data_IF_601302483138
#
_entry.id   IF_601302483138
#
_cell.length_a   1.000
_cell.length_b   1.000
_cell.length_c   1.000
_cell.angle_alpha   90.00
_cell.angle_beta   90.00
_cell.angle_gamma   90.00
#
_symmetry.space_group_name_H-M   'P 1'
#
loop_
_entity.id
_entity.type
_entity.pdbx_description
1 polymer ?
#
# COMPACT_ATOMS: atom_id res chain seq x y z
N UNK A 1 1.72 -12.58 4.91
CA UNK A 1 2.20 -11.43 5.86
C UNK A 1 1.65 -9.98 5.56
N UNK A 2 0.82 -9.30 6.03
CA UNK A 2 0.35 -8.16 5.94
C UNK A 2 1.43 -6.60 6.08
N UNK A 3 1.11 -5.71 5.11
CA UNK A 3 1.89 -4.64 5.68
C UNK A 3 1.36 -3.63 5.18
N UNK A 4 0.90 -2.26 5.74
CA UNK A 4 0.64 -0.90 4.94
C UNK A 4 1.91 0.00 4.64
N UNK A 5 1.44 0.58 3.25
CA UNK A 5 2.30 1.20 2.99
C UNK A 5 2.00 2.81 3.22
N UNK A 6 2.33 3.67 2.75
CA UNK A 6 1.88 5.25 3.36
C UNK A 6 3.09 5.93 2.32
N UNK A 7 2.28 6.30 1.64
CA UNK A 7 3.41 7.03 0.19
C UNK A 7 2.60 8.71 0.54
N UNK A 8 3.59 9.57 0.18
CA UNK A 8 3.15 10.70 -0.43
C UNK A 8 4.64 11.52 -1.49
N UNK A 9 4.25 12.52 -2.20
CA UNK A 9 4.95 13.34 -3.11
C UNK A 9 6.12 13.61 -2.66
N UNK A 10 7.58 13.93 -3.34
CA UNK A 10 8.80 14.32 -2.99
C UNK A 10 8.79 15.45 -3.30
N UNK A 11 9.33 16.74 -3.30
CA UNK A 11 9.04 17.77 -3.78
C UNK A 11 9.96 17.97 -5.44
N UNK A 12 10.11 18.92 -6.09
CA UNK A 12 10.69 19.35 -7.02
C UNK A 12 10.33 18.47 -8.16
N UNK A 13 8.65 18.45 -8.29
CA UNK A 13 7.97 17.77 -9.14
C UNK A 13 6.76 18.59 -9.68
N UNK A 14 6.55 18.74 -10.45
CA UNK A 14 5.12 19.56 -11.02
C UNK A 14 3.58 18.27 -11.23
N UNK A 15 2.89 19.16 -11.09
CA UNK A 15 1.58 18.23 -10.93
C UNK A 15 1.80 17.64 -12.44
N UNK A 16 1.86 18.31 -13.64
CA UNK A 16 2.03 17.75 -14.92
C UNK A 16 2.78 16.51 -14.91
N UNK A 17 3.73 16.34 -14.46
CA UNK A 17 4.73 15.12 -14.29
C UNK A 17 4.18 13.79 -13.63
N UNK A 18 3.09 14.29 -12.70
CA UNK A 18 2.22 13.02 -11.95
C UNK A 18 1.16 12.50 -13.06
N UNK A 19 0.58 14.10 -13.55
CA UNK A 19 -0.90 13.75 -14.92
C UNK A 19 -0.21 12.58 -15.66
N UNK A 20 1.05 13.05 -16.31
CA UNK A 20 1.72 12.00 -17.61
C UNK A 20 1.79 10.36 -17.06
N UNK A 21 1.99 10.40 -16.05
CA UNK A 21 1.92 8.88 -15.42
C UNK A 21 1.17 8.46 -15.05
N UNK A 22 -0.09 8.99 -14.62
CA UNK A 22 -1.02 8.60 -13.62
C UNK A 22 -1.65 7.28 -14.20
N UNK A 23 -2.20 7.37 -15.46
CA UNK A 23 -2.96 5.97 -15.74
C UNK A 23 -1.59 4.83 -15.84
N UNK A 24 -0.57 4.82 -16.29
CA UNK A 24 0.60 3.96 -16.02
C UNK A 24 0.49 3.19 -14.45
N UNK A 25 0.43 4.53 -13.23
CA UNK A 25 0.33 4.19 -12.03
C UNK A 25 -0.92 3.23 -11.60
N UNK A 26 -2.12 3.75 -12.20
CA UNK A 26 -2.83 2.93 -11.85
C UNK A 26 -3.58 1.50 -12.35
N UNK A 27 -2.72 1.48 -13.83
CA UNK A 27 -2.79 0.42 -14.06
C UNK A 27 -1.70 -1.15 -13.37
N UNK A 28 -0.54 -0.24 -12.68
CA UNK A 28 0.73 -0.95 -12.23
C UNK A 28 -0.51 -1.63 -10.96
N UNK A 29 -0.99 -0.58 -10.22
CA UNK A 29 -2.05 -0.92 -9.03
C UNK A 29 -2.93 -1.98 -9.13
N UNK A 30 -3.71 -1.96 -10.66
CA UNK A 30 -4.77 -3.56 -10.78
C UNK A 30 -4.08 -4.23 -10.88
N UNK A 31 -2.77 -4.50 -11.41
CA UNK A 31 -2.00 -5.68 -11.57
C UNK A 31 -2.17 -6.60 -10.50
N UNK A 32 -1.18 -5.74 -9.78
CA UNK A 32 -0.71 -6.27 -8.23
C UNK A 32 -2.17 -6.56 -7.28
N UNK A 33 -3.00 -5.78 -7.34
CA UNK A 33 -4.55 -6.40 -7.26
C UNK A 33 -5.27 -7.12 -7.23
N UNK A 34 -4.98 -7.30 -8.61
CA UNK A 34 -5.65 -8.78 -9.03
C UNK A 34 -4.95 -10.04 -9.17
N UNK A 35 -3.27 -9.53 -8.75
CA UNK A 35 -2.61 -10.80 -8.01
C UNK A 35 -2.71 -11.01 -6.62
N UNK A 36 -3.17 -10.14 -6.23
CA UNK A 36 -3.07 -10.80 -4.89
C UNK A 36 -2.65 -10.06 -3.55
N UNK A 37 -1.45 -9.26 -4.51
CA UNK A 37 -0.71 -9.01 -3.51
C UNK A 37 -0.74 -7.52 -2.55
N UNK A 38 -1.65 -6.88 -3.45
CA UNK A 38 -2.20 -5.89 -2.96
C UNK A 38 -3.91 -5.93 -2.86
N UNK A 39 -4.20 -5.76 -1.52
CA UNK A 39 -5.53 -5.81 -0.87
C UNK A 39 -6.98 -4.91 -1.09
N UNK A 40 -6.10 -3.62 -0.53
CA UNK A 40 -6.69 -2.27 -0.62
C UNK A 40 -6.11 -1.33 -1.09
N UNK A 41 -6.63 -0.50 -1.68
CA UNK A 41 -5.82 0.98 -1.66
C UNK A 41 -6.91 2.22 -1.47
N UNK A 42 -6.28 3.40 -0.61
CA UNK A 42 -7.10 4.50 -0.66
C UNK A 42 -5.96 5.54 -1.03
N UNK A 43 -6.59 6.70 -1.57
CA UNK A 43 -5.81 8.06 -1.69
C UNK A 43 -6.39 8.85 -0.17
N UNK A 44 -4.78 9.24 0.43
CA UNK A 44 -5.09 10.15 1.13
C UNK A 44 -5.50 11.36 0.78
N UNK A 45 -6.33 11.76 1.73
CA UNK A 45 -7.04 13.22 2.05
C UNK A 45 -6.47 14.28 2.23
N UNK A 46 -5.58 13.99 3.50
CA UNK A 46 -4.81 15.44 4.14
C UNK A 46 -3.23 15.43 2.94
N UNK A 47 -3.08 14.93 2.23
CA UNK A 47 -2.08 15.19 0.85
C UNK A 47 -1.80 14.09 0.10
N UNK A 48 -1.89 14.52 -1.32
CA UNK A 48 -1.00 13.69 -2.23
C UNK A 48 -0.85 12.46 -1.74
N UNK A 49 -1.08 11.77 -2.07
CA UNK A 49 -0.36 9.85 -1.98
C UNK A 49 -1.34 9.09 -1.72
N UNK A 50 -1.36 7.73 -1.44
CA UNK A 50 -1.90 6.57 -1.00
C UNK A 50 -1.61 5.68 -0.34
N UNK A 51 -2.29 5.13 0.58
CA UNK A 51 -2.07 3.91 1.37
C UNK A 51 -2.97 2.62 1.03
N UNK A 52 -1.84 1.72 1.05
CA UNK A 52 -1.57 0.45 0.42
C UNK A 52 -1.60 -0.89 1.27
N UNK A 53 -2.76 -1.30 1.59
CA UNK A 53 -3.25 -2.67 2.12
C UNK A 53 -1.97 -3.93 1.32
N UNK A 54 -0.82 -4.21 1.74
CA UNK A 54 -0.36 -5.43 0.95
C UNK A 54 0.09 -7.03 1.87
N UNK A 55 -0.56 -7.72 1.09
CA UNK A 55 -0.09 -9.39 1.11
C UNK A 55 0.71 -10.06 0.47
N UNK A 56 2.28 -10.25 1.32
CA UNK A 56 3.56 -10.64 1.01
C UNK A 56 4.10 -11.19 1.94
N UNK A 57 5.14 -12.19 1.15
CA UNK A 57 5.43 -13.31 1.95
C UNK A 57 6.67 -12.17 2.58
N UNK A 58 7.02 -11.35 2.52
CA UNK A 58 7.88 -10.10 3.66
C UNK A 58 8.17 -8.78 3.29
N UNK A 59 8.62 -8.36 4.03
CA UNK A 59 8.90 -6.80 3.59
C UNK A 59 9.90 -6.85 2.30
N UNK A 60 10.84 -7.12 2.07
CA UNK A 60 11.66 -6.72 0.75
C UNK A 60 10.68 -7.24 -0.58
N UNK A 61 9.75 -8.30 -0.46
CA UNK A 61 8.76 -8.42 -1.75
C UNK A 61 8.55 -6.89 -1.69
N UNK A 62 7.58 -6.58 -0.75
CA UNK A 62 6.69 -5.22 -0.81
C UNK A 62 7.83 -4.38 -1.60
N UNK A 63 8.66 -4.24 -1.46
CA UNK A 63 9.61 -2.64 -1.74
C UNK A 63 10.36 -3.05 -2.89
N UNK A 64 10.00 -4.29 -3.70
CA UNK A 64 10.30 -4.75 -4.49
C UNK A 64 9.05 -4.24 -5.61
N UNK A 65 8.42 -5.17 -5.16
CA UNK A 65 6.81 -4.65 -6.09
C UNK A 65 6.38 -3.42 -6.17
N UNK A 66 6.59 -2.31 -4.83
CA UNK A 66 6.46 -1.08 -5.27
C UNK A 66 7.31 -0.03 -5.76
N UNK A 67 8.46 -0.67 -6.02
CA UNK A 67 9.69 -0.21 -6.95
C UNK A 67 9.51 -0.42 -8.17
N UNK A 68 8.21 -1.07 -8.71
CA UNK A 68 7.59 -1.09 -9.96
C UNK A 68 6.85 -0.12 -10.74
N UNK A 69 6.39 1.04 -9.62
CA UNK A 69 5.05 1.34 -9.75
C UNK A 69 5.70 2.94 -10.44
N UNK A 70 5.16 3.28 -11.49
CA UNK A 70 6.32 4.38 -12.25
C UNK A 70 6.54 5.81 -11.10
N UNK A 71 5.62 6.06 -10.38
CA UNK A 71 6.18 7.09 -9.83
C UNK A 71 7.17 6.87 -8.69
N UNK A 72 7.15 5.51 -8.02
CA UNK A 72 8.51 5.41 -8.12
C UNK A 72 9.44 5.08 -8.59
N UNK A 73 9.80 4.36 -9.79
CA UNK A 73 10.75 4.94 -10.73
C UNK A 73 11.24 6.06 -10.80
N UNK A 74 10.34 6.84 -11.42
CA UNK A 74 10.75 8.10 -11.70
C UNK A 74 11.40 9.06 -10.18
N UNK A 75 11.62 8.45 -8.94
CA UNK A 75 11.92 9.27 -7.92
C UNK A 75 10.82 10.03 -7.46
N UNK A 76 9.80 10.35 -7.56
CA UNK A 76 8.71 11.18 -7.31
C UNK A 76 7.70 11.06 -6.27
N UNK A 77 7.87 9.79 -5.34
CA UNK A 77 7.44 9.50 -4.45
C UNK A 77 8.46 8.69 -3.36
N UNK A 78 7.78 8.78 -2.35
CA UNK A 78 8.54 8.57 -0.95
C UNK A 78 7.41 7.35 0.09
N UNK A 79 7.95 6.49 0.25
CA UNK A 79 6.62 5.41 1.16
C UNK A 79 7.72 5.36 2.18
N UNK A 80 6.60 4.81 3.39
CA UNK A 80 6.83 4.72 4.79
C UNK A 80 6.15 3.34 4.65
N UNK A 81 6.97 2.21 5.15
CA UNK A 81 6.28 0.65 5.14
C UNK A 81 6.12 -0.13 6.78
N UNK A 82 4.73 -0.09 7.14
CA UNK A 82 4.94 -0.52 8.32
C UNK A 82 4.22 -2.14 8.33
N UNK A 83 4.88 -2.91 8.83
CA UNK A 83 4.45 -4.58 9.13
C UNK A 83 3.83 -4.42 9.88
N UNK A 84 2.36 -5.82 9.83
CA UNK A 84 1.13 -5.43 10.75
C UNK A 84 1.56 -7.12 11.32
N UNK A 85 0.57 -7.17 12.24
CA UNK A 85 0.61 -8.08 13.22
C UNK A 85 -1.49 -8.76 13.48
N UNK A 86 -1.54 -9.40 13.57
CA UNK A 86 -3.42 -9.35 13.85
C UNK A 86 -3.39 -8.63 15.33
N UNK A 87 -4.50 -8.15 15.81
CA UNK A 87 -4.76 -6.89 16.83
C UNK A 87 -4.98 -8.72 18.08
N UNK A 88 -4.40 -8.68 18.98
CA UNK A 88 -4.42 -9.28 20.16
C UNK A 88 -5.73 -9.62 20.80
N UNK A 89 -6.37 -8.38 20.87
CA UNK A 89 -7.93 -8.12 21.82
C UNK A 89 -8.74 -8.66 20.64
N UNK A 90 -8.72 -9.02 19.36
CA UNK A 90 -9.53 -10.07 18.47
C UNK A 90 -9.41 -11.35 19.12
N UNK A 91 -8.57 -11.89 19.29
CA UNK A 91 -7.84 -13.11 19.61
C UNK A 91 -8.89 -14.00 20.91
N UNK A 92 -9.77 -14.73 20.85
CA UNK A 92 -9.92 -15.37 21.53
C UNK A 92 -9.74 -16.25 22.57
N UNK A 93 -9.17 -15.75 24.48
CA UNK A 93 -8.35 -16.38 24.96
C UNK A 93 -8.86 -17.35 25.67
N UNK A 94 -10.07 -17.41 25.34
CA UNK A 94 -11.15 -18.68 25.98
C UNK A 94 -12.16 -19.14 25.28
N UNK A 95 -13.35 -19.92 25.14
CA UNK A 95 -14.23 -20.30 24.35
C UNK A 95 -15.05 -19.27 24.26
N UNK A 96 -16.38 -18.96 23.28
CA UNK A 96 -17.27 -18.02 23.53
C UNK A 96 -18.41 -18.42 24.49
N UNK A 97 -18.56 -17.49 24.90
CA UNK A 97 -19.52 -18.03 25.92
C UNK A 97 -21.10 -18.01 24.69
N UNK A 98 -21.52 -19.25 25.22
CA UNK A 98 -22.86 -19.96 24.59
C UNK A 98 -23.52 -18.87 24.86
N UNK A 99 -24.73 -18.39 24.34
CA UNK A 99 -25.95 -17.57 24.41
C UNK A 99 -27.08 -18.27 24.86
N UNK A 100 -27.95 -17.91 25.73
CA UNK A 100 -29.18 -18.38 26.30
C UNK A 100 -30.76 -17.62 25.52
#
# INVERSE_FOLDING_TARGET
MQFLSISQRRKGFAEGDYARLAEQEMERARELYTEGFIRQIWHRLDMPGACLLWEAGGEEQVREMWATFPYAQAGMNEMLLVPLKPYAGFRPTKPPKTRT
#
